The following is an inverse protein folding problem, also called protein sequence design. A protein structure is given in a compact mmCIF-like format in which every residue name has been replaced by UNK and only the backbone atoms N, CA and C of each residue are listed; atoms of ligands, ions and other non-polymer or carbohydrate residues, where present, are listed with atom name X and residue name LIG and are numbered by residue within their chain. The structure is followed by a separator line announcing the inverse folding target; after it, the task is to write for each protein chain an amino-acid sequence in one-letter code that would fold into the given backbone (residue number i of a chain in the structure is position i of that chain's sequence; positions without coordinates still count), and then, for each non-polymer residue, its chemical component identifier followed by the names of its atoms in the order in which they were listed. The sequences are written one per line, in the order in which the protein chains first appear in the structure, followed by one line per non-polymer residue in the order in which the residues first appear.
data_IF_322924450545
#
_entry.id   IF_322924450545
#
_cell.length_a   1.000
_cell.length_b   1.000
_cell.length_c   1.000
_cell.angle_alpha   90.00
_cell.angle_beta   90.00
_cell.angle_gamma   90.00
#
_symmetry.space_group_name_H-M   'P 1'
#
loop_
_entity.id
_entity.type
_entity.pdbx_description
1 polymer ?
#
# COMPACT_ATOMS: atom_id res chain seq x y z
N UNK A 1 16.06 -6.51 -6.19
CA UNK A 1 16.17 -4.62 -5.66
C UNK A 1 14.43 -4.85 -5.11
N UNK A 2 14.13 -4.61 -3.56
CA UNK A 2 12.15 -4.55 -3.13
C UNK A 2 12.62 -3.28 -3.19
N UNK A 3 10.84 -2.81 -3.62
CA UNK A 3 10.67 -1.36 -3.80
C UNK A 3 10.45 -1.16 -2.31
N UNK A 4 10.53 -0.53 -1.57
CA UNK A 4 10.44 0.01 -0.17
C UNK A 4 11.47 0.95 -0.35
N UNK A 5 11.87 2.17 -1.22
CA UNK A 5 12.76 3.35 -1.05
C UNK A 5 12.91 3.75 -2.69
N UNK A 6 12.31 5.04 -2.93
CA UNK A 6 12.77 6.09 -2.07
C UNK A 6 11.53 7.55 -3.19
N UNK A 7 10.49 7.18 -2.03
CA UNK A 7 9.27 8.45 -2.48
C UNK A 7 9.84 9.51 -1.49
N UNK A 8 9.85 10.71 -2.26
CA UNK A 8 10.39 11.82 -1.53
C UNK A 8 9.37 12.59 -0.43
N UNK A 9 8.42 11.79 -0.91
CA UNK A 9 6.70 12.66 -0.64
C UNK A 9 5.84 11.34 -0.04
N UNK A 10 5.23 11.05 0.61
CA UNK A 10 4.24 10.75 0.38
C UNK A 10 3.39 10.44 1.57
N UNK A 11 1.88 10.79 1.63
CA UNK A 11 0.94 11.17 2.07
C UNK A 11 0.00 9.78 2.64
N UNK A 12 -0.11 9.47 3.98
CA UNK A 12 -1.67 8.34 4.17
C UNK A 12 -2.72 8.81 4.74
N UNK A 13 -3.19 8.27 3.99
CA UNK A 13 -5.03 8.65 4.38
C UNK A 13 -5.49 7.05 4.90
N UNK A 14 -6.15 7.46 5.96
CA UNK A 14 -7.08 6.15 7.09
C UNK A 14 -8.87 6.23 6.97
N UNK A 15 -9.50 5.68 6.34
CA UNK A 15 -10.62 6.21 6.61
C UNK A 15 -11.02 5.32 7.66
N UNK A 16 -11.70 6.21 8.72
CA UNK A 16 -12.25 5.10 9.94
C UNK A 16 -13.29 3.62 9.44
N UNK A 17 -13.64 3.53 8.69
CA UNK A 17 -14.24 2.96 8.41
C UNK A 17 -14.00 1.92 6.91
N UNK A 18 -13.56 0.44 6.77
CA UNK A 18 -12.73 -0.13 5.82
C UNK A 18 -13.85 -0.68 5.08
N UNK A 19 -15.37 -0.17 4.74
CA UNK A 19 -16.36 -0.17 3.66
C UNK A 19 -16.00 1.12 2.71
N UNK A 20 -15.40 2.17 3.65
CA UNK A 20 -15.48 3.25 2.49
C UNK A 20 -14.39 4.05 1.62
N UNK A 21 -13.39 2.12 2.08
CA UNK A 21 -11.68 2.57 1.09
C UNK A 21 -12.27 2.94 -0.58
N UNK A 22 -12.54 2.22 -0.71
CA UNK A 22 -12.94 2.66 -2.49
C UNK A 22 -13.55 4.07 -2.71
N UNK A 23 -14.68 4.27 -2.02
CA UNK A 23 -15.28 5.72 -2.29
C UNK A 23 -14.15 6.82 -1.75
N UNK A 24 -13.34 6.60 -0.88
CA UNK A 24 -12.87 7.65 -0.71
C UNK A 24 -11.69 7.73 -1.45
N UNK A 25 -10.81 6.86 -1.77
CA UNK A 25 -10.15 7.09 -2.80
C UNK A 25 -10.29 7.86 -4.21
N UNK A 26 -11.47 7.34 -4.47
CA UNK A 26 -11.81 7.73 -5.87
C UNK A 26 -12.66 9.65 -5.72
N UNK A 27 -12.96 9.79 -4.70
CA UNK A 27 -12.95 10.56 -4.12
C UNK A 27 -12.33 11.93 -3.89
N UNK A 28 -11.16 11.23 -3.62
CA UNK A 28 -9.98 12.33 -2.97
C UNK A 28 -9.44 12.54 -4.77
N UNK A 29 -8.80 11.63 -5.30
CA UNK A 29 -8.72 11.16 -6.60
C UNK A 29 -9.22 12.47 -7.65
N UNK A 30 -10.81 12.34 -7.72
CA UNK A 30 -11.76 12.98 -8.19
C UNK A 30 -11.21 14.82 -7.93
N UNK A 31 -11.05 15.14 -6.62
CA UNK A 31 -10.91 16.48 -5.99
C UNK A 31 -9.60 16.29 -6.25
N UNK A 32 -8.67 15.95 -6.18
CA UNK A 32 -7.19 16.30 -7.12
C UNK A 32 -7.19 16.75 -8.46
N UNK A 33 -7.70 15.81 -9.29
CA UNK A 33 -8.15 15.94 -10.45
C UNK A 33 -8.79 17.12 -10.83
N UNK A 34 -9.75 17.69 -10.41
CA UNK A 34 -10.45 18.80 -10.57
C UNK A 34 -9.99 20.02 -10.39
N UNK A 35 -8.14 20.21 -9.31
CA UNK A 35 -7.43 20.79 -8.85
C UNK A 35 -6.24 21.04 -9.66
N UNK A 36 -6.34 20.26 -11.38
CA UNK A 36 -5.23 20.31 -12.21
C UNK A 36 -4.22 19.22 -11.27
N UNK A 37 -4.38 18.31 -10.91
CA UNK A 37 -3.34 16.94 -10.72
C UNK A 37 -3.96 15.57 -11.19
N UNK A 38 -2.79 15.33 -11.46
CA UNK A 38 -2.49 13.79 -12.84
C UNK A 38 -2.12 12.99 -11.92
N UNK A 39 -3.09 11.79 -12.21
CA UNK A 39 -3.36 10.33 -11.83
C UNK A 39 -2.14 9.79 -12.56
N UNK A 40 -0.95 9.64 -12.66
CA UNK A 40 -0.01 8.99 -13.03
C UNK A 40 0.21 7.31 -12.86
N UNK A 41 0.13 7.16 -11.86
CA UNK A 41 -0.30 5.34 -11.44
C UNK A 41 -0.98 5.29 -10.82
N UNK A 42 -1.79 3.87 -10.51
CA UNK A 42 -2.66 3.13 -9.38
C UNK A 42 -1.92 1.84 -9.34
N UNK A 43 -1.65 1.73 -7.99
CA UNK A 43 -1.20 -0.14 -7.56
C UNK A 43 -1.99 -0.15 -6.52
N UNK A 44 -2.85 -1.59 -6.68
CA UNK A 44 -3.68 -2.08 -5.52
C UNK A 44 -3.62 -3.43 -5.26
N UNK A 45 -2.87 -3.10 -4.34
CA UNK A 45 -2.36 -4.51 -3.57
C UNK A 45 -2.99 -5.13 -2.78
N UNK A 46 -4.46 -4.81 -2.80
CA UNK A 46 -5.44 -6.01 -2.32
C UNK A 46 -6.10 -6.88 -3.34
N UNK A 47 -5.23 -6.33 -5.01
CA UNK A 47 -5.91 -7.24 -6.05
C UNK A 47 -4.37 -8.37 -6.20
N UNK A 48 -3.67 -8.19 -5.12
CA UNK A 48 -2.07 -8.85 -5.04
C UNK A 48 -1.91 -9.87 -4.15
N UNK A 49 -2.49 -11.56 -4.42
CA UNK A 49 -2.63 -12.54 -3.68
C UNK A 49 -1.08 -12.59 -3.18
N UNK A 50 0.10 -12.51 -3.94
CA UNK A 50 1.26 -12.26 -3.91
C UNK A 50 2.33 -11.54 -3.09
N UNK A 51 1.81 -10.61 -2.44
CA UNK A 51 1.77 -9.03 -1.76
C UNK A 51 1.11 -9.30 -0.58
N UNK A 52 2.27 -9.36 0.63
CA UNK A 52 1.25 -9.47 2.16
C UNK A 52 1.23 -7.94 1.94
N UNK A 53 0.99 -7.01 1.78
CA UNK A 53 0.89 -5.45 2.35
C UNK A 53 -0.05 -5.18 1.35
N UNK A 54 -1.29 -4.33 2.19
CA UNK A 54 -2.32 -4.43 1.80
C UNK A 54 -2.70 -2.72 1.78
N UNK A 55 -2.62 -2.07 0.66
CA UNK A 55 -3.13 -1.04 0.32
C UNK A 55 -3.71 -0.71 -1.10
N UNK A 56 -3.95 0.63 -1.39
CA UNK A 56 -4.13 0.94 -2.71
C UNK A 56 -3.06 2.34 -2.75
N UNK A 57 -1.70 2.29 -3.56
CA UNK A 57 -0.86 3.77 -3.38
C UNK A 57 -1.14 4.25 -4.90
N UNK A 58 -1.02 5.39 -5.06
CA UNK A 58 -1.47 6.46 -6.48
C UNK A 58 -0.32 7.06 -6.23
N UNK A 59 0.46 7.52 -7.49
CA UNK A 59 0.93 8.36 -7.76
C UNK A 59 0.54 9.48 -8.79
N UNK A 60 0.71 11.27 -8.36
CA UNK A 60 0.06 12.03 -8.94
C UNK A 60 0.81 12.74 -9.02
N UNK A 61 0.74 13.69 -10.33
CA UNK A 61 1.56 14.70 -11.06
C UNK A 61 1.11 16.15 -10.39
N UNK A 62 1.73 16.90 -9.70
CA UNK A 62 1.25 18.69 -9.19
C UNK A 62 0.76 19.59 -10.89
N UNK A 63 0.03 20.30 -10.63
CA UNK A 63 -0.23 21.15 -11.66
C UNK A 63 1.50 21.67 -11.96
N UNK A 64 2.36 21.77 -11.62
CA UNK A 64 3.83 22.36 -11.66
C UNK A 64 4.85 21.14 -11.76
N UNK A 65 4.28 20.27 -11.81
CA UNK A 65 5.06 19.19 -12.43
C UNK A 65 5.50 18.07 -11.79
N UNK A 66 5.48 18.33 -10.44
CA UNK A 66 6.37 17.74 -9.00
C UNK A 66 5.27 15.81 -9.24
N UNK A 67 6.21 15.30 -8.44
CA UNK A 67 5.41 14.01 -8.64
C UNK A 67 5.44 13.42 -7.12
N UNK A 68 4.33 12.70 -6.48
CA UNK A 68 4.18 12.51 -5.06
C UNK A 68 3.30 11.23 -4.80
N UNK A 69 3.68 10.73 -4.01
CA UNK A 69 2.85 9.51 -3.82
C UNK A 69 1.38 9.34 -3.08
N UNK A 70 -0.05 9.49 -3.07
CA UNK A 70 -0.67 8.99 -2.01
C UNK A 70 -0.87 7.60 -1.80
N UNK A 71 -1.29 7.16 -0.43
CA UNK A 71 -1.61 6.04 0.10
C UNK A 71 -3.20 5.59 0.60
N UNK A 72 -3.47 4.83 0.68
CA UNK A 72 -5.22 4.69 0.83
C UNK A 72 -5.47 3.27 1.63
N UNK A 73 -5.61 3.12 3.24
CA UNK A 73 -5.31 2.33 4.29
C UNK A 73 -6.98 2.15 4.58
N UNK A 74 -7.09 0.97 5.00
CA UNK A 74 -7.88 1.21 5.90
C UNK A 74 -7.37 1.18 7.56
N UNK A 75 -7.93 0.90 8.68
CA UNK A 75 -7.32 1.29 10.18
C UNK A 75 -6.54 0.00 10.43
N UNK A 76 -7.32 -1.21 10.29
CA UNK A 76 -7.02 -2.30 10.36
C UNK A 76 -5.36 -2.96 9.75
N UNK A 77 -5.38 -2.17 7.97
CA UNK A 77 -4.12 -2.54 7.08
C UNK A 77 -3.19 -1.73 7.65
N UNK A 78 -3.50 -0.41 8.14
CA UNK A 78 -2.32 0.58 8.48
C UNK A 78 -1.52 0.07 9.48
N UNK A 79 -2.68 -0.08 10.60
CA UNK A 79 -2.23 -0.90 12.00
C UNK A 79 -0.97 -2.09 11.65
N UNK A 80 -1.30 -3.28 11.20
CA UNK A 80 -0.67 -3.98 10.63
C UNK A 80 0.68 -3.90 9.85
N UNK A 81 0.54 -2.91 8.59
CA UNK A 81 1.80 -2.08 8.31
C UNK A 81 2.81 -1.67 8.62
N UNK A 82 2.16 -0.97 9.79
CA UNK A 82 2.80 0.21 11.03
C UNK A 82 3.65 -0.52 12.37
N UNK A 83 2.94 -2.16 12.47
CA UNK A 83 3.82 -2.78 13.57
C UNK A 83 4.21 -3.87 13.14
N UNK A 84 3.72 -5.00 13.83
CA UNK A 84 3.95 -6.35 13.18
C UNK A 84 4.97 -6.67 11.99
N UNK A 85 4.36 -6.07 10.98
CA UNK A 85 5.15 -6.53 9.48
C UNK A 85 5.95 -5.56 9.27
N UNK A 86 5.78 -4.27 9.75
CA UNK A 86 7.18 -3.27 9.63
C UNK A 86 8.28 -4.11 10.57
N UNK A 87 8.13 -4.44 11.24
CA UNK A 87 9.47 -5.00 12.23
C UNK A 87 9.69 -6.51 11.69
N UNK A 88 8.78 -7.11 11.04
CA UNK A 88 9.21 -8.27 10.28
C UNK A 88 9.96 -7.70 8.80
N UNK A 89 9.46 -6.54 8.46
CA UNK A 89 10.33 -6.24 7.19
C UNK A 89 11.70 -5.74 7.67
N UNK A 90 12.09 -5.01 8.60
CA UNK A 90 13.45 -4.57 8.82
C UNK A 90 14.13 -5.72 9.22
N UNK A 91 13.45 -6.55 9.99
CA UNK A 91 14.18 -8.21 10.32
C UNK A 91 14.95 -8.37 8.83
N UNK A 92 13.65 -9.14 7.67
CA UNK A 92 14.16 -9.45 6.67
C UNK A 92 15.11 -8.44 5.63
N UNK A 93 15.06 -7.26 5.62
CA UNK A 93 15.83 -6.68 5.11
C UNK A 93 17.58 -6.52 5.11
N UNK A 94 17.47 -7.21 6.39
CA UNK A 94 19.29 -7.11 6.84
C UNK A 94 19.97 -8.23 6.51
N UNK A 95 18.63 -9.12 5.93
CA UNK A 95 19.22 -10.57 5.98
C UNK A 95 19.58 -10.45 4.08
N UNK A 96 20.37 -12.08 4.17
CA UNK A 96 21.22 -12.18 2.93
C UNK A 96 20.37 -12.87 1.98
N UNK A 97 20.05 -12.57 0.77
CA UNK A 97 19.17 -13.82 0.13
C UNK A 97 19.47 -14.90 -0.27
N UNK A 98 20.75 -15.40 -0.25
CA UNK A 98 21.36 -16.36 -0.62
C UNK A 98 21.47 -17.83 1.08
N UNK A 99 22.36 -16.63 1.65
CA UNK A 99 22.73 -17.49 2.71
C UNK A 99 21.22 -17.59 3.88
N UNK A 100 20.49 -16.81 3.87
CA UNK A 100 18.76 -16.28 4.87
C UNK A 100 17.78 -17.06 4.21
N UNK A 101 18.04 -17.45 2.94
CA UNK A 101 16.61 -18.37 2.30
C UNK A 101 15.59 -18.70 3.07
N UNK A 102 16.05 -19.81 3.78
CA UNK A 102 14.47 -20.23 4.68
C UNK A 102 14.26 -19.04 5.95
N UNK A 103 15.01 -18.20 6.22
CA UNK A 103 14.37 -17.05 7.38
C UNK A 103 13.87 -16.48 6.68
N UNK A 104 13.83 -16.47 5.49
CA UNK A 104 13.54 -15.04 4.83
C UNK A 104 12.01 -15.31 4.28
N UNK A 105 11.92 -16.79 3.89
CA UNK A 105 10.65 -17.44 3.61
C UNK A 105 9.79 -18.04 4.99
N UNK A 106 10.77 -17.97 6.13
CA UNK A 106 9.50 -17.98 7.36
C UNK A 106 9.12 -16.17 7.56
N UNK A 107 9.99 -15.70 7.29
CA UNK A 107 9.52 -14.32 7.32
C UNK A 107 8.55 -13.48 6.86
N UNK A 108 8.31 -14.04 5.86
CA UNK A 108 7.47 -14.15 4.49
C UNK A 108 5.87 -14.61 4.87
N UNK A 109 6.05 -15.84 5.03
CA UNK A 109 4.96 -16.67 5.75
C UNK A 109 3.68 -15.97 6.32
N UNK A 110 5.13 -15.22 7.53
CA UNK A 110 4.30 -14.64 9.11
C UNK A 110 3.88 -13.18 8.52
N UNK A 111 4.14 -12.74 7.13
CA UNK A 111 3.81 -10.91 7.18
C UNK A 111 2.65 -11.82 6.38
N UNK A 112 2.24 -12.73 5.26
CA UNK A 112 1.16 -13.70 5.05
C UNK A 112 -0.40 -13.75 5.97
N UNK A 113 0.19 -14.45 6.81
CA UNK A 113 -0.79 -14.86 7.69
C UNK A 113 -1.34 -13.49 8.77
N UNK A 114 -0.52 -12.15 8.51
CA UNK A 114 -0.97 -11.15 8.91
C UNK A 114 -1.79 -10.54 7.97
N UNK A 115 -1.54 -10.63 7.14
CA UNK A 115 -2.23 -9.42 6.26
C UNK A 115 -4.14 -10.57 5.66
N UNK A 116 -3.81 -12.00 6.02
CA UNK A 116 -4.81 -12.75 5.50
C UNK A 116 -6.14 -12.94 6.72
N UNK A 117 -5.60 -11.80 8.41
CA UNK A 117 -6.27 -11.92 9.22
C UNK A 117 -7.51 -10.52 8.49
N UNK A 118 -6.82 -9.27 7.75
CA UNK A 118 -7.79 -8.19 7.26
C UNK A 118 -8.86 -8.24 6.53
N UNK A 119 -9.62 -8.02 7.12
CA UNK A 119 -10.94 -7.79 5.72
C UNK A 119 -10.81 -6.63 5.12
N UNK A 120 -11.02 -7.75 4.11
CA UNK A 120 -10.81 -6.91 2.47
C UNK A 120 -12.08 -5.84 2.34
N UNK A 121 -11.88 -5.02 2.04
CA UNK A 121 -12.82 -3.94 1.26
C UNK A 121 -13.61 -4.36 0.70
N UNK A 122 -14.87 -3.27 0.75
CA UNK A 122 -15.95 -3.41 -0.37
C UNK A 122 -15.29 -2.78 -1.69
N UNK A 123 -15.72 -3.80 -2.64
CA UNK A 123 -15.80 -3.25 -3.90
C UNK A 123 -14.46 -2.69 -4.19
N UNK A 124 -13.20 -3.23 -3.69
CA UNK A 124 -11.83 -2.91 -3.69
C UNK A 124 -11.33 -3.19 -5.05
N UNK A 125 -11.73 -4.05 -5.79
CA UNK A 125 -11.71 -4.26 -7.68
C UNK A 125 -12.00 -3.42 -8.33
N UNK A 126 -12.85 -2.52 -7.79
CA UNK A 126 -13.27 -0.97 -9.07
C UNK A 126 -12.24 -0.55 -8.87
N UNK A 127 -11.48 -0.35 -8.13
CA UNK A 127 -10.25 0.39 -8.16
C UNK A 127 -9.01 -0.28 -9.15
N UNK A 128 -9.27 0.09 -10.34
CA UNK A 128 -8.49 -0.80 -11.14
C UNK A 128 -6.59 -0.39 -11.16
N UNK A 129 -5.60 -1.33 -11.71
CA UNK A 129 -4.54 -0.93 -11.81
C UNK A 129 -3.88 -0.69 -13.09
N UNK A 130 -2.63 0.60 -13.21
CA UNK A 130 -2.64 1.08 -14.06
C UNK A 130 -0.81 -0.14 -15.10
#
# INVERSE_FOLDING_TARGET
MCFFLQILYAFHFTTNHPENLVKHTEGIIDKLSKKGYTLSRVRNTWLDDSNPYKGINTNLITPIGYEFELQFHTPESFAVKNGAMHELYEKQRELNPIKDADKIQQIDKEMFELSRSLKRPKDVEIIGED
#
